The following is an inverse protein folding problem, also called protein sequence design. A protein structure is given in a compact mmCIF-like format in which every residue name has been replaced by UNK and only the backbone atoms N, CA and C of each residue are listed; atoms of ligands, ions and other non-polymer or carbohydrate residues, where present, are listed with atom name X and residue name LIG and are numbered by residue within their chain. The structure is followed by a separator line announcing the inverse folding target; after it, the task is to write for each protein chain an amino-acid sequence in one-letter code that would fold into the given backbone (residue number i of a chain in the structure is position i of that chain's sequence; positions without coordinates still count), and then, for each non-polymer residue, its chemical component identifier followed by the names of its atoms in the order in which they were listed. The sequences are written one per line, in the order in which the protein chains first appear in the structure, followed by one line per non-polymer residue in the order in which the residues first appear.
data_IF_489335808214
#
_entry.id   IF_489335808214
#
_cell.length_a   1.000
_cell.length_b   1.000
_cell.length_c   1.000
_cell.angle_alpha   90.00
_cell.angle_beta   90.00
_cell.angle_gamma   90.00
#
_symmetry.space_group_name_H-M   'P 1'
#
loop_
_entity.id
_entity.type
_entity.pdbx_description
1 polymer ?
#
# COMPACT_ATOMS: atom_id res chain seq x y z
N UNK A 1 11.10 30.72 -2.10
CA UNK A 1 10.73 30.60 -3.88
C UNK A 1 9.67 30.00 -3.67
N UNK A 2 8.55 30.61 -4.67
CA UNK A 2 7.26 29.56 -4.54
C UNK A 2 7.03 28.56 -5.54
N UNK A 3 6.44 27.37 -4.92
CA UNK A 3 6.48 25.80 -5.39
C UNK A 3 6.16 26.25 -7.33
N UNK A 4 6.87 25.70 -7.86
CA UNK A 4 6.23 25.46 -9.35
C UNK A 4 4.33 24.69 -9.23
N UNK A 5 3.33 25.69 -10.19
CA UNK A 5 2.04 25.20 -10.51
C UNK A 5 1.87 24.19 -10.73
N UNK A 6 3.01 23.48 -11.54
CA UNK A 6 2.56 22.30 -12.28
C UNK A 6 3.17 21.03 -10.67
N UNK A 7 3.92 20.96 -10.23
CA UNK A 7 4.49 20.84 -9.42
C UNK A 7 3.52 20.00 -7.96
N UNK A 8 2.72 21.32 -7.26
CA UNK A 8 1.66 21.77 -6.57
C UNK A 8 0.54 20.52 -7.11
N UNK A 9 0.31 20.76 -8.10
CA UNK A 9 -1.25 20.04 -8.53
C UNK A 9 -0.54 18.01 -8.74
N UNK A 10 0.36 17.93 -9.10
CA UNK A 10 1.03 16.72 -9.10
C UNK A 10 0.65 16.35 -7.17
N UNK A 11 1.19 17.34 -6.30
CA UNK A 11 1.02 16.90 -5.43
C UNK A 11 -0.13 16.69 -4.81
N UNK A 12 -1.35 17.70 -5.31
CA UNK A 12 -3.11 17.28 -5.18
C UNK A 12 -3.50 16.08 -5.18
N UNK A 13 -2.69 15.62 -6.81
CA UNK A 13 -3.49 14.53 -7.29
C UNK A 13 -3.20 13.25 -6.71
N UNK A 14 -1.72 13.41 -6.08
CA UNK A 14 -1.06 12.07 -5.34
C UNK A 14 -1.68 12.10 -3.96
N UNK A 15 -2.03 13.00 -3.32
CA UNK A 15 -2.68 13.03 -2.04
C UNK A 15 -4.21 12.55 -2.46
N UNK A 16 -4.99 13.08 -3.09
CA UNK A 16 -6.31 12.46 -3.31
C UNK A 16 -6.70 10.93 -3.89
N UNK A 17 -5.88 10.73 -4.91
CA UNK A 17 -5.72 9.55 -5.19
C UNK A 17 -5.29 8.41 -3.79
N UNK A 18 -4.31 8.68 -2.96
CA UNK A 18 -3.99 7.98 -2.04
C UNK A 18 -4.53 8.02 -0.50
N UNK A 19 -5.26 9.16 -0.80
CA UNK A 19 -6.66 8.84 0.43
C UNK A 19 -7.82 9.15 0.00
N UNK A 20 -8.47 9.30 -1.58
CA UNK A 20 -9.79 9.17 -1.51
C UNK A 20 -9.90 10.82 -2.32
N UNK A 21 -11.22 11.20 -1.08
CA UNK A 21 -11.77 12.27 -0.54
C UNK A 21 -11.59 12.96 0.37
N UNK A 22 -10.58 14.26 -0.02
CA UNK A 22 -9.66 15.27 0.37
C UNK A 22 -10.49 16.28 0.70
N UNK A 23 -10.70 16.95 1.50
CA UNK A 23 -10.84 18.59 2.25
C UNK A 23 -10.19 19.26 1.72
N UNK A 24 -10.40 20.79 0.60
CA UNK A 24 -9.79 21.49 -0.16
C UNK A 24 -8.91 22.55 1.32
N UNK A 25 -9.44 22.22 2.72
CA UNK A 25 -8.63 23.14 3.28
C UNK A 25 -7.51 22.47 3.91
N UNK A 26 -7.89 20.81 3.78
CA UNK A 26 -6.38 19.83 4.08
C UNK A 26 -5.45 19.98 3.77
N UNK A 27 -5.98 19.81 2.17
CA UNK A 27 -4.81 19.94 1.11
C UNK A 27 -4.20 21.13 1.15
N UNK A 28 -4.93 22.25 1.32
CA UNK A 28 -4.34 23.65 1.91
C UNK A 28 -3.26 23.69 2.89
N UNK A 29 -3.85 22.80 4.12
CA UNK A 29 -2.59 22.79 5.02
C UNK A 29 -1.03 21.91 4.81
N UNK A 30 -1.54 20.86 4.25
CA UNK A 30 -0.31 20.34 3.98
C UNK A 30 0.20 20.44 2.91
N UNK A 31 -0.03 21.41 1.93
CA UNK A 31 0.61 21.75 0.98
C UNK A 31 1.65 23.08 0.89
N UNK A 32 1.18 23.48 2.54
CA UNK A 32 1.36 25.00 2.77
C UNK A 32 1.24 26.27 1.48
N UNK A 33 0.02 26.26 1.24
CA UNK A 33 -0.09 27.03 0.51
C UNK A 33 -1.91 27.55 0.95
N UNK A 34 -2.47 28.84 0.53
CA UNK A 34 -3.87 29.60 0.92
C UNK A 34 -4.99 28.42 0.24
N UNK A 35 -6.21 28.26 0.89
CA UNK A 35 -7.07 27.42 0.41
C UNK A 35 -8.04 27.31 -0.64
N UNK A 36 -7.63 29.18 -1.04
CA UNK A 36 -7.62 29.69 -2.35
C UNK A 36 -6.81 29.24 -3.51
N UNK A 37 -5.55 29.32 -3.44
CA UNK A 37 -4.84 28.72 -4.39
C UNK A 37 -4.99 27.00 -4.75
N UNK A 38 -5.26 25.72 -3.53
CA UNK A 38 -5.51 24.70 -3.77
C UNK A 38 -6.80 24.95 -4.46
N UNK A 39 -7.86 25.76 -4.09
CA UNK A 39 -9.78 25.51 -4.77
C UNK A 39 -9.23 25.82 -6.50
N UNK A 40 -8.23 26.93 -6.76
CA UNK A 40 -8.02 26.96 -8.34
C UNK A 40 -7.47 25.75 -8.94
N UNK A 41 -6.22 25.29 -8.16
CA UNK A 41 -5.88 24.05 -8.53
C UNK A 41 -6.75 22.98 -9.01
N UNK A 42 -7.57 22.66 -7.76
CA UNK A 42 -8.30 21.85 -8.07
C UNK A 42 -9.60 22.11 -8.93
N UNK A 43 -9.82 22.63 -9.03
CA UNK A 43 -11.03 23.45 -10.38
C UNK A 43 -10.18 23.04 -11.67
N UNK A 44 -8.75 23.48 -11.67
CA UNK A 44 -7.99 23.26 -13.10
C UNK A 44 -7.86 21.80 -13.46
N UNK A 45 -7.62 20.85 -12.40
CA UNK A 45 -7.23 19.30 -12.54
C UNK A 45 -8.95 18.61 -12.62
N UNK A 46 -10.00 19.41 -12.14
CA UNK A 46 -11.12 18.75 -12.34
C UNK A 46 -11.75 18.84 -13.68
N UNK A 47 -11.63 20.45 -13.95
CA UNK A 47 -11.48 20.73 -15.77
C UNK A 47 -10.73 20.07 -16.69
N UNK A 48 -9.27 19.11 -16.57
CA UNK A 48 -8.87 18.29 -17.27
C UNK A 48 -9.05 17.17 -16.76
N UNK A 49 -10.20 16.42 -16.37
CA UNK A 49 -10.98 15.70 -15.80
C UNK A 49 -9.89 14.54 -15.40
N UNK A 50 -9.18 15.16 -14.39
CA UNK A 50 -7.66 14.26 -13.51
C UNK A 50 -8.45 14.03 -12.80
N UNK A 51 -9.41 14.83 -11.46
CA UNK A 51 -10.33 14.60 -10.15
C UNK A 51 -11.53 14.77 -10.49
N UNK A 52 -12.16 14.38 -9.29
CA UNK A 52 -13.78 15.11 -9.40
C UNK A 52 -14.09 16.32 -8.30
N UNK A 53 -14.47 17.50 -8.07
CA UNK A 53 -14.76 18.61 -7.29
C UNK A 53 -16.47 17.79 -6.70
N UNK A 54 -16.48 18.11 -5.65
CA UNK A 54 -17.68 18.72 -4.98
C UNK A 54 -17.54 19.08 -3.96
N UNK A 55 -18.48 20.48 -3.44
CA UNK A 55 -18.31 20.67 -2.09
C UNK A 55 -17.33 20.87 -1.14
N UNK A 56 -16.14 21.80 -1.44
CA UNK A 56 -15.15 21.79 -1.14
C UNK A 56 -14.47 20.49 -0.70
N UNK A 57 -14.79 19.64 -1.35
CA UNK A 57 -13.82 18.30 -1.56
C UNK A 57 -13.20 17.51 -2.74
N UNK A 58 -12.14 17.72 -2.75
CA UNK A 58 -11.49 16.74 -3.73
C UNK A 58 -11.55 15.58 -3.71
N UNK A 59 -11.77 14.56 -5.12
CA UNK A 59 -11.80 13.31 -5.24
C UNK A 59 -11.57 12.70 -6.45
N UNK A 60 -10.32 11.21 -6.59
CA UNK A 60 -10.39 11.04 -7.61
C UNK A 60 -11.00 10.78 -8.81
N UNK A 61 -10.57 10.73 -10.33
CA UNK A 61 -11.46 10.19 -11.15
C UNK A 61 -11.37 8.33 -11.10
N UNK A 62 -12.57 7.93 -11.12
CA UNK A 62 -12.52 6.79 -10.74
C UNK A 62 -13.00 5.88 -9.47
N UNK A 63 -12.31 7.30 -8.69
CA UNK A 63 -13.26 6.86 -7.17
C UNK A 63 -14.74 6.44 -7.17
N UNK A 64 -15.14 5.14 -6.76
CA UNK A 64 -16.32 5.01 -6.57
C UNK A 64 -16.85 5.94 -5.96
N UNK A 65 -18.30 6.75 -6.09
CA UNK A 65 -18.75 7.04 -5.55
C UNK A 65 -18.79 6.83 -4.21
N UNK A 66 -18.17 8.23 -3.20
CA UNK A 66 -18.68 7.56 -1.88
C UNK A 66 -20.42 7.02 -2.02
N UNK A 67 -21.09 5.75 -2.10
CA UNK A 67 -22.14 4.98 -1.40
C UNK A 67 -21.93 5.93 -0.21
N UNK A 68 -22.73 6.82 -0.16
CA UNK A 68 -23.72 7.70 0.75
C UNK A 68 -25.08 6.62 1.41
N UNK A 69 -24.76 5.42 2.30
CA UNK A 69 -25.56 4.36 2.62
C UNK A 69 -26.76 5.13 2.58
N UNK A 70 -27.50 5.11 1.88
CA UNK A 70 -28.94 5.72 2.15
C UNK A 70 -29.24 4.54 3.32
N UNK A 71 -29.78 5.23 4.25
CA UNK A 71 -30.47 4.76 5.54
C UNK A 71 -31.24 3.75 4.22
N UNK A 72 -31.49 2.23 5.25
CA UNK A 72 -32.28 1.48 4.68
C UNK A 72 -33.13 1.45 3.40
N UNK A 73 -33.23 1.88 2.17
CA UNK A 73 -33.85 1.73 1.15
C UNK A 73 -34.38 0.03 0.97
N UNK A 74 -36.02 0.13 1.93
CA UNK A 74 -36.57 -1.40 1.93
C UNK A 74 -36.24 -2.21 1.18
N UNK A 75 -35.89 -3.20 0.86
CA UNK A 75 -35.94 -4.80 0.02
C UNK A 75 -36.52 -4.71 -1.23
N UNK A 76 -35.76 -4.61 -2.47
CA UNK A 76 -36.78 -4.80 -3.67
C UNK A 76 -36.49 -6.69 -3.48
N UNK A 77 -37.67 -6.94 -3.52
CA UNK A 77 -37.79 -8.80 -3.17
C UNK A 77 -37.64 -9.58 -4.61
N UNK A 78 -36.78 -10.15 -4.56
CA UNK A 78 -35.98 -10.64 -6.21
C UNK A 78 -34.49 -10.92 -6.39
N UNK A 79 -33.50 -10.43 -5.40
CA UNK A 79 -32.06 -11.15 -5.37
C UNK A 79 -31.77 -11.83 -4.80
N UNK A 80 -31.67 -12.90 -4.84
CA UNK A 80 -31.26 -14.20 -3.99
C UNK A 80 -30.11 -14.04 -3.42
N UNK A 81 -29.54 -13.28 -3.60
CA UNK A 81 -27.83 -13.00 -3.29
C UNK A 81 -27.88 -11.76 -1.84
N UNK A 82 -27.23 -12.52 -0.52
CA UNK A 82 -26.73 -11.15 0.59
C UNK A 82 -26.17 -10.69 0.38
N UNK A 83 -25.25 -9.61 0.55
CA UNK A 83 -24.30 -9.13 0.39
C UNK A 83 -23.09 -9.06 0.65
N UNK A 84 -21.97 -9.39 0.32
CA UNK A 84 -20.32 -9.84 0.35
C UNK A 84 -19.58 -8.33 1.42
N UNK A 85 -19.27 -8.71 2.56
CA UNK A 85 -18.76 -7.63 3.45
C UNK A 85 -17.30 -7.70 2.90
N UNK A 86 -17.19 -6.32 2.35
CA UNK A 86 -15.40 -5.88 1.91
C UNK A 86 -14.81 -5.32 2.76
N UNK A 87 -14.12 -5.69 4.12
CA UNK A 87 -13.21 -4.61 5.15
C UNK A 87 -12.36 -4.82 4.80
N UNK A 88 -11.39 -3.01 4.76
CA UNK A 88 -10.34 -2.56 4.26
C UNK A 88 -9.90 -1.27 5.38
N UNK A 89 -8.76 -1.51 5.31
CA UNK A 89 -8.31 0.13 6.12
C UNK A 89 -8.42 1.35 5.48
N UNK A 90 -8.26 2.17 6.26
CA UNK A 90 -8.54 3.28 5.43
C UNK A 90 -7.01 3.60 5.32
N UNK A 91 -7.19 4.45 4.30
CA UNK A 91 -5.81 4.84 3.64
C UNK A 91 -5.07 4.09 2.90
N UNK A 92 -5.24 2.87 2.45
CA UNK A 92 -5.09 2.34 1.68
C UNK A 92 -5.61 2.03 -0.13
N UNK A 93 -4.74 2.97 -0.66
CA UNK A 93 -5.61 2.98 -1.88
C UNK A 93 -5.00 1.49 -2.83
N UNK A 94 -4.38 1.23 -2.37
CA UNK A 94 -3.86 -0.31 -3.34
C UNK A 94 -4.89 -1.56 -2.87
N UNK A 95 -5.58 -1.49 -1.60
CA UNK A 95 -6.87 -1.75 -1.59
C UNK A 95 -8.07 -1.56 -2.21
N UNK A 96 -7.78 -0.63 -2.39
CA UNK A 96 -9.34 -0.32 -2.93
C UNK A 96 -9.14 -0.29 -4.57
N UNK A 97 -8.10 -0.68 -5.20
CA UNK A 97 -8.02 -1.72 -6.67
C UNK A 97 -8.28 -3.01 -6.40
N UNK A 98 -8.13 -3.55 -5.22
CA UNK A 98 -8.46 -5.28 -5.12
C UNK A 98 -9.69 -5.03 -5.29
N UNK A 99 -10.52 -4.25 -4.42
CA UNK A 99 -11.86 -3.77 -4.18
C UNK A 99 -12.56 -4.04 -6.05
N UNK A 100 -12.11 -3.13 -6.41
CA UNK A 100 -12.56 -2.72 -7.90
C UNK A 100 -12.43 -4.08 -8.37
N UNK A 101 -11.22 -4.88 -8.25
CA UNK A 101 -10.83 -6.06 -9.26
C UNK A 101 -12.32 -7.27 -8.52
N UNK A 102 -12.40 -7.51 -7.25
CA UNK A 102 -13.40 -8.51 -6.86
C UNK A 102 -15.27 -7.98 -7.11
N UNK A 103 -15.04 -6.69 -7.66
CA UNK A 103 -16.40 -6.46 -7.71
C UNK A 103 -17.11 -7.00 -8.99
N UNK A 104 -16.30 -6.83 -10.38
CA UNK A 104 -17.08 -7.33 -11.10
C UNK A 104 -17.50 -9.24 -11.05
N UNK A 105 -16.85 -10.13 -10.34
CA UNK A 105 -16.51 -11.04 -10.14
C UNK A 105 -17.90 -11.74 -9.40
N UNK A 106 -18.48 -10.75 -8.30
CA UNK A 106 -19.29 -10.76 -7.27
C UNK A 106 -20.62 -10.96 -8.19
N UNK A 107 -20.90 -9.45 -8.68
CA UNK A 107 -21.73 -8.83 -9.16
C UNK A 107 -22.15 -9.71 -10.53
N UNK A 108 -21.21 -10.87 -11.18
CA UNK A 108 -21.60 -11.69 -11.84
C UNK A 108 -22.47 -13.03 -11.60
N UNK A 109 -22.30 -13.20 -9.97
CA UNK A 109 -22.43 -13.95 -9.43
C UNK A 109 -23.72 -13.60 -8.99
N UNK A 110 -24.41 -12.42 -8.91
CA UNK A 110 -25.55 -11.98 -8.52
C UNK A 110 -25.59 -11.13 -7.25
N UNK A 111 -24.60 -10.92 -6.75
CA UNK A 111 -23.78 -10.37 -5.39
C UNK A 111 -23.65 -9.05 -5.20
N UNK A 112 -23.73 -8.84 -4.36
CA UNK A 112 -23.44 -7.35 -4.07
C UNK A 112 -22.47 -6.96 -3.17
N UNK A 113 -21.56 -5.95 -3.20
CA UNK A 113 -20.32 -5.83 -2.10
C UNK A 113 -20.78 -4.60 -0.83
N UNK A 114 -21.05 -4.90 -0.11
CA UNK A 114 -20.74 -3.90 0.94
C UNK A 114 -19.42 -3.23 1.32
N UNK A 115 -19.06 -2.52 1.18
CA UNK A 115 -17.65 -1.91 1.27
C UNK A 115 -17.42 -1.26 2.69
N UNK A 116 -16.83 -1.75 3.64
CA UNK A 116 -16.62 -1.29 4.50
C UNK A 116 -14.95 -0.13 4.97
N UNK A 117 -14.97 0.87 5.65
CA UNK A 117 -13.21 1.08 5.78
C UNK A 117 -13.15 1.36 6.89
N UNK A 118 -12.29 0.42 7.33
CA UNK A 118 -11.93 0.47 8.79
C UNK A 118 -11.15 1.96 9.25
N UNK A 119 -11.18 2.29 10.10
CA UNK A 119 -10.65 3.57 10.12
C UNK A 119 -9.12 3.15 11.36
N UNK A 120 -8.29 3.98 11.42
CA UNK A 120 -6.77 3.43 11.76
C UNK A 120 -6.52 3.50 13.29
N UNK A 121 -7.60 3.04 13.90
CA UNK A 121 -7.52 2.84 15.01
C UNK A 121 -7.58 0.81 15.53
N UNK A 122 -6.94 0.71 16.45
CA UNK A 122 -6.48 -0.73 17.13
C UNK A 122 -8.19 -1.43 17.03
N UNK A 123 -8.36 -2.71 16.75
CA UNK A 123 -9.83 -3.47 16.74
C UNK A 123 -10.67 -2.42 15.87
N UNK A 124 -10.71 -2.25 15.15
CA UNK A 124 -11.78 -1.04 14.68
C UNK A 124 -12.74 -1.72 13.10
N UNK A 125 -11.50 -2.89 12.64
CA UNK A 125 -12.24 -3.53 11.97
C UNK A 125 -13.24 -4.64 12.31
N UNK A 126 -13.37 -5.02 13.69
CA UNK A 126 -14.37 -6.12 14.52
C UNK A 126 -15.80 -5.67 14.21
N UNK A 127 -16.43 -4.30 14.99
CA UNK A 127 -17.64 -4.03 14.78
C UNK A 127 -17.81 -3.87 13.20
N UNK A 128 -16.92 -3.58 12.16
CA UNK A 128 -17.77 -3.23 11.19
C UNK A 128 -18.30 -4.61 10.77
N UNK A 129 -17.05 -5.94 10.76
CA UNK A 129 -17.54 -7.13 10.34
C UNK A 129 -19.23 -7.39 11.15
N UNK A 130 -18.70 -6.97 12.80
CA UNK A 130 -20.43 -7.78 13.57
C UNK A 130 -21.23 -7.17 13.05
N UNK A 131 -21.56 -5.98 12.47
CA UNK A 131 -22.46 -4.73 11.77
C UNK A 131 -22.77 -5.18 10.19
N UNK A 132 -22.10 -6.04 9.87
CA UNK A 132 -21.86 -6.51 8.28
C UNK A 132 -22.65 -7.75 8.62
N UNK A 133 -22.75 -8.64 9.08
CA UNK A 133 -23.27 -9.93 9.43
C UNK A 133 -24.66 -9.68 10.24
N UNK A 134 -24.56 -8.95 11.18
CA UNK A 134 -26.14 -8.96 11.17
C UNK A 134 -27.38 -7.81 10.07
N UNK A 135 -26.35 -7.55 9.05
CA UNK A 135 -27.02 -6.83 8.01
C UNK A 135 -27.35 -7.44 6.92
N UNK A 136 -26.71 -9.13 7.46
CA UNK A 136 -27.05 -10.20 6.69
C UNK A 136 -25.89 -10.62 5.45
N UNK A 137 -24.33 -10.31 5.66
CA UNK A 137 -23.29 -10.59 4.58
C UNK A 137 -23.51 -11.94 4.88
N UNK A 138 -23.25 -12.72 3.37
CA UNK A 138 -23.34 -13.91 3.52
C UNK A 138 -21.50 -14.64 3.03
N UNK A 139 -20.57 -13.39 3.43
CA UNK A 139 -19.17 -13.99 3.06
C UNK A 139 -18.63 -12.36 3.22
N UNK A 140 -17.24 -12.99 3.51
CA UNK A 140 -16.79 -11.86 4.40
C UNK A 140 -15.09 -11.90 3.48
N UNK A 141 -14.75 -10.75 2.43
CA UNK A 141 -13.47 -10.24 2.27
C UNK A 141 -12.69 -9.18 3.29
N UNK A 142 -11.66 -9.40 3.54
CA UNK A 142 -11.18 -9.11 4.79
C UNK A 142 -9.65 -8.83 4.55
N UNK A 143 -9.18 -7.27 4.77
CA UNK A 143 -7.45 -6.86 4.54
C UNK A 143 -6.77 -6.73 6.06
N UNK A 144 -7.01 -7.55 7.16
CA UNK A 144 -7.06 -6.94 8.32
C UNK A 144 -5.28 -6.54 8.82
N UNK A 145 -5.05 -5.42 9.73
CA UNK A 145 -3.90 -4.87 9.65
C UNK A 145 -3.09 -5.03 11.05
N UNK A 146 -2.85 -6.82 11.55
CA UNK A 146 -1.91 -6.95 12.36
C UNK A 146 -0.49 -6.84 11.89
N UNK A 147 0.18 -5.91 13.32
CA UNK A 147 1.50 -5.49 12.86
C UNK A 147 2.81 -6.88 13.60
N UNK A 148 1.95 -7.62 14.34
CA UNK A 148 3.04 -8.86 14.42
C UNK A 148 1.82 -10.20 14.75
N UNK A 149 3.05 -11.12 14.97
CA UNK A 149 2.37 -12.65 15.73
C UNK A 149 1.34 -12.28 16.82
N UNK A 150 2.11 -11.30 17.66
CA UNK A 150 1.22 -11.03 19.25
C UNK A 150 -0.26 -10.48 18.67
N UNK A 151 -0.03 -9.21 17.67
CA UNK A 151 -1.54 -8.28 17.30
C UNK A 151 -2.03 -9.79 16.39
N UNK A 152 -1.47 -10.39 15.44
CA UNK A 152 -3.09 -11.24 14.62
C UNK A 152 -3.30 -12.10 15.53
N UNK A 153 -2.62 -12.98 16.83
CA UNK A 153 -3.44 -13.81 17.54
C UNK A 153 -3.97 -12.71 18.43
N UNK A 154 -3.69 -11.57 19.18
CA UNK A 154 -4.52 -11.25 20.18
C UNK A 154 -5.90 -10.22 19.29
N UNK A 155 -5.68 -9.59 18.26
CA UNK A 155 -6.46 -8.74 18.20
C UNK A 155 -7.48 -9.26 16.53
N UNK A 156 -6.85 -10.40 15.85
CA UNK A 156 -7.67 -10.68 15.26
C UNK A 156 -8.28 -12.25 15.53
N UNK A 157 -7.57 -13.02 16.07
CA UNK A 157 -7.95 -14.38 16.67
C UNK A 157 -9.56 -14.31 16.56
N UNK A 158 -10.44 -13.55 16.67
CA UNK A 158 -11.85 -13.66 16.40
C UNK A 158 -12.51 -13.83 15.19
N UNK A 159 -11.36 -13.67 14.07
CA UNK A 159 -11.98 -13.88 12.39
C UNK A 159 -12.19 -15.35 12.14
N UNK A 160 -11.46 -16.19 13.37
CA UNK A 160 -11.48 -17.70 13.01
C UNK A 160 -12.70 -17.98 13.09
N UNK A 161 -13.50 -17.54 13.88
CA UNK A 161 -15.21 -17.71 14.84
C UNK A 161 -16.27 -16.99 13.98
N UNK A 162 -15.82 -16.36 12.99
CA UNK A 162 -16.75 -15.90 12.01
C UNK A 162 -17.51 -16.95 11.31
N UNK A 163 -18.98 -16.96 11.36
CA UNK A 163 -19.69 -18.02 10.55
C UNK A 163 -20.01 -18.01 9.29
N UNK A 164 -19.43 -17.00 8.88
CA UNK A 164 -19.52 -16.64 6.92
C UNK A 164 -18.38 -17.07 6.03
N UNK A 165 -18.01 -17.69 4.92
CA UNK A 165 -16.88 -17.92 4.08
C UNK A 165 -15.98 -16.97 4.40
N UNK A 166 -14.75 -16.77 4.84
CA UNK A 166 -14.37 -15.75 4.96
C UNK A 166 -12.83 -16.11 4.18
N UNK A 167 -12.92 -14.95 3.76
CA UNK A 167 -11.44 -14.99 2.47
C UNK A 167 -10.36 -13.77 3.13
N UNK A 168 -9.16 -13.78 3.20
CA UNK A 168 -8.01 -12.83 3.83
C UNK A 168 -7.34 -12.48 2.27
N UNK A 169 -7.64 -11.20 2.50
CA UNK A 169 -6.86 -10.47 1.43
C UNK A 169 -5.72 -9.83 1.53
N UNK A 170 -4.29 -10.01 0.78
CA UNK A 170 -3.03 -9.11 1.05
C UNK A 170 -2.28 -9.56 2.62
N UNK A 171 -2.66 -10.59 3.00
CA UNK A 171 -2.64 -11.08 4.79
C UNK A 171 -2.57 -13.03 4.27
N UNK A 172 -0.96 -13.39 4.99
CA UNK A 172 -0.61 -14.19 4.96
C UNK A 172 -0.78 -14.71 6.90
N UNK A 173 -1.53 -15.63 7.42
CA UNK A 173 -1.90 -15.95 8.59
C UNK A 173 -0.67 -16.37 8.72
N UNK A 174 0.07 -16.75 9.99
CA UNK A 174 1.02 -17.39 10.73
C UNK A 174 1.03 -19.37 10.72
N UNK A 175 1.77 -19.92 10.12
CA UNK A 175 1.65 -21.40 11.13
C UNK A 175 1.39 -21.45 12.40
N UNK A 176 0.29 -22.01 12.23
CA UNK A 176 -0.20 -22.23 13.83
C UNK A 176 -0.88 -21.31 14.72
N UNK A 177 -1.19 -19.69 14.16
CA UNK A 177 -1.98 -19.28 13.85
C UNK A 177 -3.33 -19.72 14.10
N UNK A 178 -4.74 -19.14 14.83
CA UNK A 178 -6.17 -19.74 14.90
C UNK A 178 -6.40 -19.34 12.98
N UNK A 179 -5.84 -18.34 12.51
CA UNK A 179 -6.31 -17.71 11.24
C UNK A 179 -5.85 -18.37 10.03
N UNK A 180 -4.87 -19.42 10.16
CA UNK A 180 -4.22 -20.12 9.41
C UNK A 180 -5.10 -21.23 8.75
N UNK A 181 -6.40 -21.41 9.03
CA UNK A 181 -7.13 -22.05 8.61
C UNK A 181 -8.18 -21.60 7.68
N UNK A 182 -8.01 -19.92 7.94
CA UNK A 182 -8.51 -19.15 6.90
C UNK A 182 -7.64 -19.28 5.30
N UNK A 183 -8.85 -18.62 3.80
CA UNK A 183 -8.36 -18.89 3.07
C UNK A 183 -7.73 -17.44 2.41
N UNK A 184 -6.74 -17.39 1.66
CA UNK A 184 -5.94 -15.78 1.55
C UNK A 184 -5.76 -16.07 0.38
N UNK A 185 -5.27 -14.88 0.08
CA UNK A 185 -4.71 -14.13 -1.12
C UNK A 185 -4.11 -12.91 -1.07
N UNK A 186 -2.77 -13.46 -1.57
CA UNK A 186 -1.53 -12.54 -1.28
C UNK A 186 -1.12 -11.99 -2.67
N UNK A 187 -0.32 -11.02 -2.82
CA UNK A 187 1.04 -10.75 -3.30
C UNK A 187 1.89 -11.04 -2.76
N UNK A 188 2.83 -11.78 -3.73
CA UNK A 188 4.39 -12.16 -3.13
C UNK A 188 5.33 -11.42 -3.10
N UNK A 189 5.21 -10.27 -2.00
CA UNK A 189 5.89 -9.33 -1.70
C UNK A 189 7.56 -9.81 -1.20
N UNK A 190 7.63 -10.84 -1.06
CA UNK A 190 9.03 -11.62 -1.29
C UNK A 190 9.76 -11.34 -2.59
N UNK A 191 8.93 -11.76 -3.79
CA UNK A 191 9.61 -11.77 -5.28
C UNK A 191 9.52 -10.10 -5.55
N UNK A 192 8.45 -9.86 -5.45
CA UNK A 192 8.73 -8.27 -5.60
C UNK A 192 9.57 -7.44 -5.18
N UNK A 193 10.34 -7.70 -3.67
CA UNK A 193 10.81 -7.21 -3.33
C UNK A 193 12.57 -7.93 -3.79
N UNK A 194 12.91 -8.80 -4.24
CA UNK A 194 13.66 -9.24 -5.20
C UNK A 194 14.04 -9.22 -6.62
N UNK A 195 12.65 -8.57 -7.23
CA UNK A 195 12.59 -8.10 -8.35
C UNK A 195 13.24 -6.35 -8.41
N UNK A 196 12.74 -5.26 -7.19
CA UNK A 196 13.49 -4.44 -6.79
C UNK A 196 14.90 -4.63 -6.76
N UNK A 197 15.39 -5.34 -5.93
CA UNK A 197 16.89 -5.58 -5.78
C UNK A 197 17.83 -5.73 -7.05
N UNK A 198 16.85 -7.36 -7.54
CA UNK A 198 17.28 -7.53 -8.95
C UNK A 198 18.35 -6.89 -9.98
N UNK A 199 17.29 -5.81 -9.56
CA UNK A 199 17.33 -5.01 -11.03
C UNK A 199 18.25 -4.01 -10.76
N UNK A 200 18.20 -3.47 -9.53
CA UNK A 200 19.08 -2.38 -8.96
C UNK A 200 20.94 -3.03 -9.16
N UNK A 201 21.01 -4.51 -8.42
CA UNK A 201 22.44 -5.15 -8.90
C UNK A 201 22.27 -5.29 -9.99
N UNK A 202 21.32 -5.48 -11.21
CA UNK A 202 21.28 -5.73 -12.12
C UNK A 202 22.62 -4.68 -13.05
N UNK A 203 21.67 -3.01 -12.84
CA UNK A 203 22.61 -1.52 -13.19
C UNK A 203 24.25 -1.39 -12.54
N UNK A 204 24.35 -2.37 -11.63
CA UNK A 204 25.84 -1.87 -10.88
C UNK A 204 25.64 -1.73 -9.74
N UNK A 205 24.26 -1.31 -8.98
CA UNK A 205 24.48 -0.63 -7.08
C UNK A 205 25.01 -1.78 -6.56
N UNK A 206 25.36 -1.35 -5.41
CA UNK A 206 25.93 -2.02 -4.73
C UNK A 206 25.94 -1.83 -3.11
N UNK A 207 25.20 -0.85 -3.04
CA UNK A 207 25.05 0.08 -1.96
C UNK A 207 23.69 0.59 -1.76
N UNK A 208 22.48 -0.39 -1.27
CA UNK A 208 21.19 0.08 -1.48
C UNK A 208 20.46 0.20 0.14
N UNK A 209 19.70 0.73 0.02
CA UNK A 209 19.01 1.28 1.37
C UNK A 209 17.52 1.42 0.57
N UNK A 210 16.40 0.62 1.49
CA UNK A 210 15.00 0.48 1.82
C UNK A 210 14.51 1.82 2.84
N UNK A 211 14.21 1.90 2.53
CA UNK A 211 12.92 2.87 3.46
C UNK A 211 11.88 2.47 3.49
N UNK A 212 10.96 2.42 4.61
CA UNK A 212 9.84 1.72 4.65
C UNK A 212 8.83 1.80 5.71
N UNK A 213 7.97 1.92 5.35
CA UNK A 213 7.08 2.14 6.64
C UNK A 213 6.87 1.28 7.92
N UNK A 214 5.94 1.31 9.33
CA UNK A 214 6.17 -0.10 9.59
C UNK A 214 4.71 -0.29 10.10
N UNK A 215 3.28 0.00 9.31
CA UNK A 215 2.53 0.54 9.67
C UNK A 215 1.38 -0.55 8.99
N UNK A 216 1.94 -2.06 8.48
CA UNK A 216 1.13 -2.89 7.88
C UNK A 216 1.75 -4.16 7.74
N UNK A 217 1.08 -5.28 7.34
CA UNK A 217 1.82 -6.16 6.99
C UNK A 217 3.12 -6.45 6.04
N UNK A 218 2.26 -5.50 4.98
CA UNK A 218 3.13 -5.94 3.72
C UNK A 218 4.30 -5.06 3.88
N UNK A 219 4.45 -3.72 4.40
CA UNK A 219 5.58 -3.57 4.62
C UNK A 219 6.24 -3.53 5.43
N UNK A 220 6.11 -4.69 6.56
CA UNK A 220 7.12 -5.85 7.23
C UNK A 220 7.62 -6.94 6.70
N UNK A 221 6.58 -7.47 5.62
CA UNK A 221 7.31 -8.87 4.64
C UNK A 221 8.22 -7.93 3.69
N UNK A 222 8.37 -6.96 2.96
CA UNK A 222 9.03 -5.86 2.22
C UNK A 222 10.41 -5.79 3.32
N UNK A 223 10.41 -5.09 4.45
CA UNK A 223 11.69 -5.01 4.98
C UNK A 223 12.40 -6.67 5.12
N UNK A 224 11.39 -7.41 5.87
CA UNK A 224 12.25 -8.76 5.36
C UNK A 224 12.76 -9.83 4.34
N UNK A 225 12.07 -9.14 3.43
CA UNK A 225 12.45 -9.66 2.35
C UNK A 225 13.74 -8.89 1.76
N UNK A 226 13.78 -7.85 1.79
CA UNK A 226 14.80 -7.18 1.32
C UNK A 226 16.23 -7.19 2.63
N UNK A 227 16.07 -7.52 3.84
CA UNK A 227 17.47 -7.66 4.26
C UNK A 227 17.62 -9.06 4.09
N UNK A 228 17.11 -10.56 3.79
CA UNK A 228 17.50 -11.66 3.53
C UNK A 228 18.08 -11.49 2.06
N UNK A 229 17.40 -10.93 1.34
CA UNK A 229 18.38 -11.06 -0.14
C UNK A 229 19.11 -10.06 -0.38
N UNK A 230 19.39 -9.10 0.19
CA UNK A 230 20.55 -7.98 0.37
C UNK A 230 21.88 -8.56 0.75
N UNK A 231 21.79 -9.92 2.03
CA UNK A 231 22.05 -10.40 2.64
C UNK A 231 23.05 -11.33 1.93
N UNK A 232 22.06 -11.80 1.61
CA UNK A 232 22.52 -13.17 0.21
C UNK A 232 22.85 -12.87 -0.82
N UNK A 233 22.95 -11.62 -1.08
CA UNK A 233 23.61 -11.49 -2.83
C UNK A 233 25.30 -10.62 -2.28
N UNK A 234 26.06 -11.45 -3.14
CA UNK A 234 27.75 -10.93 -2.86
C UNK A 234 28.02 -9.76 -3.59
N UNK A 235 26.89 -9.15 -4.52
CA UNK A 235 27.47 -7.77 -5.33
C UNK A 235 26.78 -7.24 -3.85
N UNK A 236 25.86 -6.99 -2.80
CA UNK A 236 25.60 -5.73 -1.93
C UNK A 236 26.75 -5.32 -1.29
N UNK A 237 27.31 -4.96 -1.33
CA UNK A 237 28.85 -4.51 -0.79
C UNK A 237 27.86 -4.23 1.03
N UNK A 238 26.90 -2.98 0.81
CA UNK A 238 26.86 -2.37 2.01
C UNK A 238 24.60 -2.22 1.80
N UNK A 239 24.29 -2.65 2.87
CA UNK A 239 22.71 -1.98 3.13
C UNK A 239 22.33 -1.67 4.16
N UNK A 240 20.99 -1.26 4.25
CA UNK A 240 20.53 -0.79 5.65
C UNK A 240 18.64 -0.60 5.45
N UNK A 241 18.00 -0.83 5.92
CA UNK A 241 16.28 -0.90 6.14
C UNK A 241 16.48 0.43 7.53
N UNK A 242 15.47 1.36 6.82
CA UNK A 242 14.89 2.53 7.57
C UNK A 242 14.13 2.60 7.79
N UNK A 243 12.92 3.48 8.63
CA UNK A 243 11.76 3.80 8.70
C UNK A 243 11.28 5.34 8.16
N UNK A 244 10.67 5.05 6.83
CA UNK A 244 10.26 6.52 5.92
C UNK A 244 9.40 7.61 6.48
N UNK A 245 8.77 7.18 7.53
CA UNK A 245 7.56 7.64 8.65
C UNK A 245 8.11 7.64 9.55
N UNK A 246 7.89 9.16 10.72
CA UNK A 246 7.70 9.03 12.26
C UNK A 246 6.33 8.48 12.38
N UNK A 247 5.31 8.53 11.90
CA UNK A 247 3.79 8.13 12.18
C UNK A 247 4.06 6.32 13.05
N UNK A 248 4.95 5.87 12.56
CA UNK A 248 5.39 4.57 13.44
C UNK A 248 5.16 4.69 14.47
N UNK A 249 3.94 4.41 14.95
CA UNK A 249 3.38 4.08 16.47
C UNK A 249 3.72 2.47 17.32
N UNK A 250 5.15 3.55 18.11
CA UNK A 250 5.67 2.50 19.01
C UNK A 250 4.75 1.11 19.31
N UNK A 251 4.72 -0.03 18.78
CA UNK A 251 3.87 -1.20 19.55
C UNK A 251 5.19 -1.91 20.64
N UNK A 252 4.55 -2.81 21.03
CA UNK A 252 5.55 -3.50 22.36
C UNK A 252 6.09 -4.06 21.60
N UNK A 253 6.24 -4.70 20.29
CA UNK A 253 6.57 -5.83 19.41
C UNK A 253 8.17 -5.53 18.55
N UNK A 254 8.83 -5.63 19.90
CA UNK A 254 10.13 -5.99 19.28
C UNK A 254 10.27 -7.09 18.44
N UNK A 255 10.13 -7.72 17.12
CA UNK A 255 10.44 -8.71 16.62
C UNK A 255 12.11 -8.53 16.35
N UNK A 256 12.65 -9.23 17.16
CA UNK A 256 13.94 -9.73 17.95
C UNK A 256 14.88 -9.92 16.03
N UNK A 257 14.24 -9.88 15.08
CA UNK A 257 14.98 -10.50 13.78
C UNK A 257 15.36 -9.74 12.89
N UNK A 258 15.57 -8.58 13.01
CA UNK A 258 15.73 -7.24 12.11
C UNK A 258 16.75 -6.54 13.13
N UNK A 259 18.03 -7.00 12.64
CA UNK A 259 19.33 -5.63 12.89
C UNK A 259 18.56 -4.45 12.36
N UNK A 260 17.57 -3.70 12.75
CA UNK A 260 17.18 -2.52 12.78
C UNK A 260 18.46 -1.98 13.66
N UNK A 261 19.62 -1.30 12.93
CA UNK A 261 20.45 -0.38 13.92
C UNK A 261 19.47 0.25 14.88
N UNK A 262 19.83 0.63 15.72
CA UNK A 262 19.52 1.68 17.09
C UNK A 262 19.16 3.11 16.76
N UNK A 263 18.59 2.70 15.55
CA UNK A 263 18.25 4.43 14.47
C UNK A 263 16.82 4.40 15.13
N UNK A 264 16.81 5.02 16.12
CA UNK A 264 16.11 6.39 17.32
C UNK A 264 14.83 6.57 16.74
N UNK A 265 14.31 5.38 17.81
CA UNK A 265 12.79 5.97 18.47
C UNK A 265 12.49 7.94 17.98
N UNK A 266 13.14 8.63 17.57
CA UNK A 266 13.12 10.08 17.37
C UNK A 266 12.39 10.29 16.25
N UNK A 267 11.14 11.09 16.71
CA UNK A 267 10.05 11.43 15.69
C UNK A 267 10.28 12.42 14.86
N UNK A 268 11.98 12.44 14.13
CA UNK A 268 12.20 13.32 13.34
C UNK A 268 11.68 12.77 12.02
N UNK A 269 11.59 13.49 10.83
CA UNK A 269 11.49 13.10 9.20
C UNK A 269 12.21 12.48 9.03
N UNK A 270 12.64 11.03 7.83
CA UNK A 270 14.14 10.40 7.79
C UNK A 270 14.27 11.59 6.66
N UNK A 271 15.67 12.02 7.26
CA UNK A 271 16.85 12.39 6.14
C UNK A 271 17.53 11.30 5.52
N UNK A 272 16.68 10.82 4.10
CA UNK A 272 17.19 10.33 3.14
C UNK A 272 18.42 10.73 2.40
N UNK A 273 18.46 12.02 1.98
CA UNK A 273 20.11 12.67 1.59
C UNK A 273 20.98 12.21 2.49
N UNK A 274 20.49 13.08 3.93
CA UNK A 274 22.16 12.34 4.94
C UNK A 274 22.43 11.05 4.49
N UNK A 275 21.52 9.73 5.40
CA UNK A 275 21.54 8.65 5.15
C UNK A 275 22.38 8.07 3.70
N UNK A 276 21.77 8.69 2.83
CA UNK A 276 22.44 7.45 1.44
C UNK A 276 24.14 8.70 1.48
N UNK A 277 24.33 9.57 1.74
CA UNK A 277 25.99 10.41 1.77
C UNK A 277 26.57 9.32 2.80
N UNK A 278 25.68 9.24 4.02
CA UNK A 278 26.50 8.46 5.32
C UNK A 278 26.95 6.71 4.72
N UNK A 279 26.22 6.28 4.38
CA UNK A 279 26.42 4.90 3.35
C UNK A 279 27.05 5.05 2.17
N UNK A 280 27.04 6.03 1.87
CA UNK A 280 27.58 6.28 0.33
C UNK A 280 26.48 5.04 -0.73
N UNK A 281 25.40 5.44 -0.24
CA UNK A 281 24.37 4.59 -1.00
C UNK A 281 24.19 5.27 -2.47
N UNK A 282 23.80 4.37 -3.46
CA UNK A 282 23.72 5.10 -5.10
C UNK A 282 22.45 4.34 -5.74
N UNK A 283 21.79 3.93 -4.29
CA UNK A 283 20.29 3.31 -4.82
C UNK A 283 19.10 3.51 -3.88
N UNK A 284 18.15 3.71 -3.54
CA UNK A 284 16.84 3.54 -3.05
C UNK A 284 15.68 2.31 -3.09
N UNK A 285 15.30 1.61 -2.52
CA UNK A 285 13.90 0.87 -2.47
C UNK A 285 13.08 2.03 -1.64
N UNK A 286 12.34 2.43 -1.68
CA UNK A 286 10.73 3.09 -1.18
C UNK A 286 9.68 2.44 -1.05
N UNK A 287 9.29 1.79 -0.27
CA UNK A 287 7.83 1.32 0.22
C UNK A 287 6.69 2.22 0.39
N UNK A 288 5.74 2.21 -0.72
CA UNK A 288 4.76 3.20 -0.67
C UNK A 288 4.90 4.33 -1.42
N UNK A 289 4.50 4.08 -2.69
CA UNK A 289 5.21 4.95 -4.04
C UNK A 289 4.58 6.53 -3.61
N UNK A 290 3.53 7.11 -2.61
CA UNK A 290 3.45 8.24 -2.10
C UNK A 290 4.35 8.73 -1.46
N UNK A 291 4.66 7.99 -0.38
CA UNK A 291 5.81 8.40 0.53
C UNK A 291 7.04 8.77 -0.72
N UNK A 292 7.38 7.77 -1.22
CA UNK A 292 8.45 7.53 -2.34
C UNK A 292 8.64 8.95 -3.49
N UNK A 293 7.48 9.33 -3.60
CA UNK A 293 7.17 10.98 -4.72
C UNK A 293 7.49 12.09 -4.04
N UNK A 294 7.60 11.75 -2.31
CA UNK A 294 7.46 12.71 -1.29
C UNK A 294 9.33 12.60 -0.97
N UNK A 295 9.40 11.77 -0.63
CA UNK A 295 10.97 11.19 -0.54
C UNK A 295 11.96 11.88 -1.46
N UNK A 296 11.63 11.35 -3.17
CA UNK A 296 12.49 12.11 -4.03
C UNK A 296 12.33 13.79 -4.40
N UNK A 297 10.76 13.86 -3.84
CA UNK A 297 11.40 15.77 -3.80
C UNK A 297 12.13 16.28 -3.16
N UNK A 298 12.14 15.51 -1.84
CA UNK A 298 12.98 16.42 -0.51
C UNK A 298 14.47 16.14 -1.35
N UNK A 299 14.46 14.82 -1.60
CA UNK A 299 16.07 14.74 -2.35
C UNK A 299 16.31 15.85 -2.86
N UNK A 300 15.79 16.42 -4.10
CA UNK A 300 15.75 17.21 -4.96
C UNK A 300 15.94 18.77 -4.56
N UNK A 301 15.14 18.83 -3.07
CA UNK A 301 15.32 20.44 -2.77
C UNK A 301 16.69 19.86 -1.75
N UNK A 302 17.53 18.89 -1.51
CA UNK A 302 18.70 18.88 -0.67
C UNK A 302 19.71 18.62 -1.86
N UNK A 303 19.49 19.02 -3.45
CA UNK A 303 20.66 18.64 -4.35
C UNK A 303 20.67 17.48 -5.15
N UNK A 304 20.11 16.41 -4.56
CA UNK A 304 20.36 14.94 -4.98
C UNK A 304 19.15 14.96 -5.86
N UNK A 305 19.76 14.30 -7.27
CA UNK A 305 18.96 14.01 -8.00
C UNK A 305 18.69 12.51 -8.74
N UNK A 306 17.02 12.15 -8.72
CA UNK A 306 17.09 11.20 -9.43
C UNK A 306 17.25 11.13 -10.47
N UNK A 307 17.08 10.24 -11.44
CA UNK A 307 18.07 8.52 -11.19
C UNK A 307 19.82 9.57 -10.77
N UNK A 308 20.25 10.06 -11.44
CA UNK A 308 21.77 10.22 -11.33
C UNK A 308 22.36 10.40 -10.09
N UNK A 309 21.85 10.46 -8.88
CA UNK A 309 22.96 10.85 -7.59
C UNK A 309 22.59 9.34 -7.29
N UNK A 310 20.91 9.74 -7.24
CA UNK A 310 20.63 8.22 -6.67
C UNK A 310 19.38 7.55 -7.50
N UNK A 311 19.81 6.01 -7.57
CA UNK A 311 18.65 5.80 -8.47
C UNK A 311 17.51 5.11 -7.55
N UNK A 312 16.30 5.52 -7.92
CA UNK A 312 14.71 4.45 -7.07
C UNK A 312 13.78 3.86 -7.80
N UNK A 313 13.73 2.94 -6.59
CA UNK A 313 12.31 2.08 -6.77
C UNK A 313 11.44 2.34 -5.92
N UNK A 314 10.01 2.28 -6.47
CA UNK A 314 9.11 2.87 -5.50
C UNK A 314 8.55 1.04 -5.23
N UNK A 315 7.49 1.10 -4.18
CA UNK A 315 6.89 -0.33 -4.29
C UNK A 315 4.99 0.54 -4.14
N UNK A 316 4.54 -0.47 -5.01
CA UNK A 316 2.93 -0.47 -5.39
C UNK A 316 2.30 0.36 -6.29
N UNK A 317 3.29 1.36 -7.19
CA UNK A 317 2.90 1.41 -8.18
C UNK A 317 1.13 1.77 -8.74
N UNK A 318 0.72 2.62 -7.52
CA UNK A 318 -0.17 3.41 -7.65
C UNK A 318 -0.32 4.83 -8.22
N UNK A 319 0.80 5.93 -7.79
CA UNK A 319 0.97 6.79 -8.26
C UNK A 319 2.30 6.81 -8.65
N UNK A 320 3.21 5.91 -8.45
CA UNK A 320 4.40 6.12 -8.92
C UNK A 320 5.08 6.99 -10.22
N UNK A 321 3.98 7.17 -11.21
CA UNK A 321 4.40 7.19 -12.73
C UNK A 321 3.89 8.70 -12.62
N UNK A 322 3.23 9.41 -11.25
CA UNK A 322 2.52 10.74 -11.40
C UNK A 322 3.87 11.91 -11.01
N UNK A 323 5.18 11.23 -10.48
CA UNK A 323 6.24 12.65 -10.33
C UNK A 323 6.69 13.16 -11.60
N UNK A 324 7.54 14.15 -11.27
CA UNK A 324 8.22 14.70 -12.07
C UNK A 324 9.26 13.88 -13.17
N UNK A 325 9.58 12.91 -12.15
CA UNK A 325 10.52 11.84 -12.69
C UNK A 325 9.26 10.47 -12.48
N UNK A 326 9.00 10.07 -13.58
CA UNK A 326 8.38 8.89 -12.93
C UNK A 326 8.99 7.82 -12.62
N UNK A 327 8.70 7.11 -11.52
CA UNK A 327 9.47 6.22 -10.77
C UNK A 327 9.22 4.86 -11.58
N UNK A 328 10.67 3.92 -11.32
CA UNK A 328 10.45 2.71 -11.64
C UNK A 328 10.13 1.95 -10.31
N UNK A 329 8.76 1.43 -10.20
CA UNK A 329 7.86 0.53 -9.31
C UNK A 329 8.04 -1.00 -9.37
N UNK A 330 7.77 -1.58 -8.05
CA UNK A 330 7.11 -2.79 -8.01
C UNK A 330 5.70 -2.61 -8.29
N UNK A 331 5.38 -3.18 -9.44
CA UNK A 331 3.53 -3.41 -9.53
C UNK A 331 2.75 -4.45 -8.91
N UNK A 332 2.70 -4.77 -8.00
CA UNK A 332 1.77 -5.98 -7.65
C UNK A 332 0.23 -5.84 -7.93
N UNK A 333 -0.26 -6.99 -8.33
CA UNK A 333 -1.29 -7.33 -9.15
C UNK A 333 -2.51 -6.96 -8.50
N UNK A 334 -2.74 -5.79 -7.97
CA UNK A 334 -4.14 -5.53 -7.00
C UNK A 334 -5.32 -6.15 -7.46
N UNK A 335 -5.44 -5.68 -8.70
CA UNK A 335 -6.98 -6.29 -9.10
C UNK A 335 -7.09 -7.57 -9.24
N UNK A 336 -5.80 -8.30 -9.33
CA UNK A 336 -6.44 -9.70 -9.35
C UNK A 336 -6.06 -10.81 -7.82
N UNK A 337 -5.63 -9.41 -7.19
CA UNK A 337 -5.63 -10.55 -6.13
C UNK A 337 -7.20 -9.83 -5.37
N UNK A 338 -7.70 -8.97 -6.14
CA UNK A 338 -9.20 -8.92 -5.34
C UNK A 338 -10.58 -10.03 -6.55
N UNK A 339 -10.05 -9.97 -7.53
CA UNK A 339 -10.94 -11.13 -8.56
C UNK A 339 -10.72 -12.51 -7.77
N UNK A 340 -9.21 -12.47 -7.58
CA UNK A 340 -8.95 -14.32 -6.91
C UNK A 340 -9.49 -14.41 -5.83
N UNK A 341 -9.58 -13.34 -4.56
CA UNK A 341 -10.52 -13.63 -3.36
C UNK A 341 -11.64 -13.84 -3.68
N UNK A 342 -12.35 -12.84 -4.99
CA UNK A 342 -14.00 -13.27 -5.01
C UNK A 342 -13.96 -14.28 -5.69
N UNK A 343 -13.25 -15.39 -5.92
CA UNK A 343 -13.37 -16.31 -7.16
C UNK A 343 -13.14 -17.53 -5.74
N UNK A 344 -12.55 -17.22 -4.85
CA UNK A 344 -11.97 -18.34 -4.03
C UNK A 344 -13.47 -17.88 -3.03
N UNK A 345 -14.14 -16.66 -2.63
CA UNK A 345 -15.09 -16.67 -1.70
C UNK A 345 -16.09 -17.23 -2.24
N UNK A 346 -16.79 -17.05 -4.04
CA UNK A 346 -17.69 -18.03 -3.96
C UNK A 346 -17.76 -19.33 -4.60
N UNK A 347 -16.25 -19.94 -4.37
CA UNK A 347 -16.07 -21.35 -4.46
C UNK A 347 -16.57 -21.74 -2.98
N UNK A 348 -15.85 -21.13 -2.02
CA UNK A 348 -16.79 -21.46 -0.71
C UNK A 348 -18.15 -21.42 -0.34
N UNK A 349 -18.84 -20.47 -0.96
CA UNK A 349 -20.04 -20.30 -0.96
C UNK A 349 -20.89 -21.05 -1.58
N UNK A 350 -20.34 -21.69 -2.56
CA UNK A 350 -21.18 -23.04 -3.39
C UNK A 350 -20.96 -23.98 -2.90
N UNK A 351 -20.29 -24.35 -1.10
CA UNK A 351 -20.40 -25.53 -0.98
C UNK A 351 -21.65 -25.70 0.27
N UNK A 352 -22.31 -27.12 -0.12
CA UNK A 352 -22.77 -27.08 1.43
C UNK A 352 -22.46 -26.79 3.22
N UNK A 353 -23.53 -26.23 3.88
CA UNK A 353 -23.43 -25.52 5.32
C UNK A 353 -22.20 -26.86 5.66
N UNK A 354 -20.73 -26.94 6.63
CA UNK A 354 -20.44 -27.68 7.12
C UNK A 354 -19.42 -28.18 5.86
N UNK A 355 -19.63 -28.53 4.84
CA UNK A 355 -19.05 -29.14 3.87
C UNK A 355 -16.67 -28.50 4.12
N UNK A 356 -16.42 -29.45 5.00
CA UNK A 356 -14.99 -28.71 5.18
C UNK A 356 -14.19 -29.64 3.57
N UNK A 357 -13.14 -27.88 3.09
CA UNK A 357 -12.68 -28.00 1.80
C UNK A 357 -11.16 -27.71 2.55
N UNK A 358 -10.17 -28.05 1.53
CA UNK A 358 -8.88 -27.73 2.24
C UNK A 358 -8.67 -26.28 2.26
N UNK A 359 -8.05 -25.89 2.67
CA UNK A 359 -7.45 -24.27 3.02
C UNK A 359 -6.39 -23.66 1.94
N UNK A 360 -7.16 -22.69 1.17
CA UNK A 360 -5.95 -22.22 -0.18
C UNK A 360 -5.46 -21.03 -0.13
N UNK A 361 -3.97 -21.27 -0.36
CA UNK A 361 -3.45 -19.61 -0.52
C UNK A 361 -3.27 -19.57 -1.54
N UNK A 362 -3.69 -19.10 -1.87
CA UNK A 362 -3.36 -17.80 -3.39
C UNK A 362 -2.06 -16.97 -3.77
N UNK A 363 -0.74 -16.74 -4.07
CA UNK A 363 0.02 -16.54 -4.60
C UNK A 363 0.24 -15.65 -5.54
N UNK A 364 0.32 -13.89 -5.79
CA UNK A 364 0.59 -13.77 -7.27
C UNK A 364 1.80 -12.84 -7.03
N UNK A 365 2.25 -12.71 -8.77
CA UNK A 365 3.68 -12.57 -8.68
C UNK A 365 3.91 -11.23 -9.19
N UNK A 366 4.31 -9.70 -8.41
CA UNK A 366 4.36 -8.56 -8.68
C UNK A 366 5.23 -8.80 -9.84
N UNK A 367 5.17 -7.70 -10.66
CA UNK A 367 5.82 -7.41 -12.46
C UNK A 367 6.90 -6.16 -11.77
N UNK A 368 7.64 -6.09 -12.35
CA UNK A 368 8.71 -4.47 -12.01
C UNK A 368 8.51 -3.79 -13.00
N UNK A 369 7.83 -2.53 -13.16
CA UNK A 369 7.49 -1.49 -14.44
C UNK A 369 8.58 -0.23 -14.15
N UNK A 370 9.39 -0.73 -14.63
CA UNK A 370 11.19 0.14 -15.45
C UNK A 370 10.66 1.56 -15.90
N UNK A 371 10.99 2.93 -15.53
CA UNK A 371 10.41 3.87 -16.08
C UNK A 371 12.00 4.95 -15.92
N UNK A 372 11.91 6.09 -15.37
CA UNK A 372 12.64 7.58 -15.51
C UNK A 372 13.62 7.87 -13.72
N UNK A 373 13.41 6.51 -12.96
CA UNK A 373 14.14 6.64 -11.94
C UNK A 373 15.39 5.86 -11.86
N UNK A 374 15.45 5.15 -12.75
CA UNK A 374 16.82 4.29 -12.25
C UNK A 374 17.18 4.64 -13.56
N UNK A 375 19.18 3.97 -13.42
CA UNK A 375 20.02 4.47 -14.25
C UNK A 375 21.50 3.66 -13.51
N UNK A 376 22.04 3.03 -14.41
CA UNK A 376 23.70 2.78 -13.53
C UNK A 376 24.82 3.78 -12.82
N UNK A 377 24.81 3.73 -11.48
CA UNK A 377 25.62 4.56 -11.06
C UNK A 377 26.73 5.08 -11.74
N UNK A 378 26.87 6.60 -11.47
CA UNK A 378 27.72 7.33 -11.89
C UNK A 378 29.44 6.90 -11.41
N UNK A 379 30.51 6.55 -12.06
CA UNK A 379 31.48 5.79 -11.36
C UNK A 379 32.46 7.25 -11.34
N UNK A 380 32.78 7.72 -10.17
CA UNK A 380 33.43 8.97 -9.98
C UNK A 380 34.73 8.35 -10.65
N UNK A 381 35.32 8.55 -11.55
CA UNK A 381 36.50 7.94 -12.55
C UNK A 381 37.84 9.04 -11.35
N UNK A 382 38.08 7.72 -10.66
CA UNK A 382 39.51 8.31 -9.58
C UNK A 382 40.68 9.19 -10.45
N UNK A 383 41.04 10.59 -10.57
CA UNK A 383 42.15 10.95 -11.26
C UNK A 383 43.06 9.92 -11.34
N UNK A 384 43.62 9.72 -12.64
CA UNK A 384 45.00 8.75 -13.16
C UNK A 384 45.94 9.99 -12.53
N UNK A 385 46.42 9.52 -10.78
CA UNK A 385 47.54 9.97 -10.58
C UNK A 385 48.76 9.66 -11.67
N UNK A 386 49.17 10.94 -12.50
CA UNK A 386 50.60 10.53 -13.80
C UNK A 386 51.50 11.38 -12.69
#
# INVERSE_FOLDING_TARGET
MREPVELRRQRILAVVRSRGAVKVSVLASELDVSVVTVRRDVEELARAGRLRRGHGVARPVGAVEEVTVPAARAEEPGREGGPVALVVPERHSYLYEAAYGARPVLEEAGMRIALHIAPQAPGAERPLVEAALAAGARGLLIAPRWRGAVSEAADYGWLSEVAVPTVLMERRPRPGSGLHALDSVCSDHWYGTYLAVDHLVALGHRRIVLAARDDSPTARSVRHAFAEIAAARPEVEDWSVVLSSPDAVPGPEQDDSTRLGDATRDRTPLDLAALLAERRATAAVLHGDVDALMLVQRLAEQGVRVPRDCSVVAYDDVVAALGSTPLTAVSPPKAEVGRAAAELLLHRLARPLGAAGPVRRIELLPTLKVRGSTQPPVTLSTPSNN
#
